data_IF_905579097594
#
_entry.id   IF_905579097594
#
_cell.length_a   1.000
_cell.length_b   1.000
_cell.length_c   1.000
_cell.angle_alpha   90.00
_cell.angle_beta   90.00
_cell.angle_gamma   90.00
#
_symmetry.space_group_name_H-M   'P 1'
#
loop_
_entity.id
_entity.type
_entity.pdbx_description
1 polymer ?
#
# COMPACT_ATOMS: atom_id res chain seq x y z
N UNK A 1 10.59 -4.80 -11.60
CA UNK A 1 9.48 -3.70 -10.98
C UNK A 1 10.02 -3.72 -9.60
N UNK A 2 10.35 -2.46 -8.77
CA UNK A 2 9.86 -2.35 -7.47
C UNK A 2 8.82 -2.72 -6.23
N UNK A 3 9.03 -2.38 -5.87
CA UNK A 3 7.25 -2.30 -4.91
C UNK A 3 7.09 -1.19 -4.57
N UNK A 4 7.34 -0.20 -4.94
CA UNK A 4 6.89 1.27 -4.50
C UNK A 4 6.50 1.76 -6.39
N UNK A 5 7.33 1.07 -7.14
CA UNK A 5 6.69 1.36 -8.46
C UNK A 5 5.19 0.39 -8.64
N UNK A 6 5.33 -0.56 -8.15
CA UNK A 6 3.94 -1.46 -8.37
C UNK A 6 2.94 -0.73 -7.67
N UNK A 7 3.30 -0.12 -6.98
CA UNK A 7 2.41 0.38 -5.80
C UNK A 7 1.81 1.72 -6.49
N UNK A 8 2.60 2.64 -6.80
CA UNK A 8 2.38 3.69 -7.86
C UNK A 8 1.64 3.23 -9.12
N UNK A 9 2.22 1.80 -9.36
CA UNK A 9 0.91 2.01 -10.92
C UNK A 9 -0.50 1.46 -9.98
N UNK A 10 -0.53 0.60 -9.06
CA UNK A 10 -2.04 0.05 -8.97
C UNK A 10 -2.11 1.60 -8.97
N UNK A 11 -1.91 2.49 -7.50
CA UNK A 11 -2.72 3.98 -7.06
C UNK A 11 -3.11 4.61 -8.31
N UNK A 12 -2.53 4.92 -9.51
CA UNK A 12 -2.77 5.51 -10.93
C UNK A 12 -3.81 4.92 -11.45
N UNK A 13 -4.00 3.44 -11.52
CA UNK A 13 -4.91 2.55 -12.39
C UNK A 13 -6.38 2.33 -11.67
N UNK A 14 -5.80 2.60 -10.41
CA UNK A 14 -7.43 2.60 -9.67
C UNK A 14 -7.80 3.81 -9.12
N UNK A 15 -7.43 4.72 -9.74
CA UNK A 15 -7.88 6.29 -9.20
C UNK A 15 -7.72 6.69 -7.83
N UNK A 16 -6.72 5.75 -6.90
CA UNK A 16 -7.26 6.38 -5.46
C UNK A 16 -6.18 6.88 -5.04
N UNK A 17 -6.40 8.04 -3.99
CA UNK A 17 -5.91 8.88 -3.50
C UNK A 17 -4.91 8.05 -1.98
N UNK A 18 -4.05 8.62 -1.68
CA UNK A 18 -2.82 7.89 -0.72
C UNK A 18 -4.09 7.82 0.40
N UNK A 19 -4.74 9.01 0.68
CA UNK A 19 -5.65 9.04 1.98
C UNK A 19 -6.23 7.81 2.00
N UNK A 20 -6.96 8.12 0.55
CA UNK A 20 -8.13 6.78 0.88
C UNK A 20 -7.58 5.59 1.15
N UNK A 21 -6.50 5.19 0.96
CA UNK A 21 -5.87 3.98 0.94
C UNK A 21 -5.03 4.16 2.34
N UNK A 22 -4.72 4.74 2.93
CA UNK A 22 -4.61 4.90 4.48
C UNK A 22 -5.21 4.24 5.26
N UNK A 23 -6.47 5.09 4.84
CA UNK A 23 -7.64 5.11 5.85
C UNK A 23 -8.16 3.54 5.62
N UNK A 24 -8.42 3.26 4.52
CA UNK A 24 -8.76 1.74 4.39
C UNK A 24 -7.89 0.90 4.78
N UNK A 25 -6.50 1.02 4.45
CA UNK A 25 -5.74 -0.02 5.66
C UNK A 25 -6.06 -0.03 6.88
N UNK A 26 -6.06 0.74 7.48
CA UNK A 26 -6.62 0.68 9.22
C UNK A 26 -7.77 0.50 9.96
N UNK A 27 -8.38 0.65 8.73
CA UNK A 27 -9.85 0.18 9.06
C UNK A 27 -9.82 -1.55 9.07
N UNK A 28 -9.09 -1.58 8.08
CA UNK A 28 -8.81 -3.74 7.64
C UNK A 28 -7.91 -4.18 8.88
N UNK A 29 -6.97 -3.35 9.55
CA UNK A 29 -5.83 -4.12 9.97
C UNK A 29 -4.86 -2.49 10.76
N UNK A 30 -6.29 -2.67 11.82
CA UNK A 30 -5.72 -1.01 12.95
C UNK A 30 -4.66 -1.60 13.01
N UNK A 31 -4.16 -2.83 13.85
CA UNK A 31 -3.26 -3.16 14.29
C UNK A 31 -1.50 -2.33 13.66
N UNK A 32 -1.96 -2.11 12.35
CA UNK A 32 -0.69 -1.23 11.58
C UNK A 32 -0.09 0.31 11.92
N UNK A 33 -1.31 0.86 12.49
CA UNK A 33 -1.36 2.17 12.50
C UNK A 33 -0.46 2.89 11.41
N UNK A 34 -0.82 2.58 9.98
CA UNK A 34 -0.74 3.65 9.14
C UNK A 34 -0.84 4.85 8.76
N UNK A 35 0.51 5.54 8.95
CA UNK A 35 0.10 7.54 8.72
C UNK A 35 0.21 7.66 7.61
N UNK A 36 0.15 8.83 6.98
CA UNK A 36 0.18 9.01 5.74
C UNK A 36 1.81 9.13 5.14
N UNK A 37 2.21 10.12 6.38
CA UNK A 37 3.90 10.41 5.85
C UNK A 37 4.66 8.79 6.02
N UNK A 38 4.11 7.78 6.78
CA UNK A 38 4.71 6.54 6.50
C UNK A 38 4.50 5.59 5.04
N UNK A 39 3.33 6.25 4.36
CA UNK A 39 2.66 5.50 3.63
C UNK A 39 3.36 6.14 2.38
N UNK A 40 3.65 7.57 2.30
CA UNK A 40 4.14 8.64 1.21
C UNK A 40 5.84 7.92 1.16
N UNK A 41 6.80 7.73 2.11
CA UNK A 41 7.65 7.25 2.35
C UNK A 41 8.08 5.75 1.57
N UNK A 42 6.53 4.67 1.72
CA UNK A 42 6.80 3.73 0.80
C UNK A 42 6.79 3.73 -0.99
N UNK A 43 5.71 4.47 -0.80
CA UNK A 43 5.04 5.04 -2.22
C UNK A 43 6.56 5.66 -2.94
N UNK A 44 7.24 6.66 -2.18
CA UNK A 44 8.73 6.98 -2.98
C UNK A 44 9.54 5.58 -2.83
N UNK A 45 9.40 4.71 -1.95
CA UNK A 45 10.87 3.75 -2.37
C UNK A 45 11.90 4.00 -1.21
N UNK A 46 11.64 5.39 -0.17
CA UNK A 46 12.57 5.49 1.18
C UNK A 46 12.29 4.46 2.33
N UNK A 47 11.25 3.56 2.06
CA UNK A 47 11.07 2.88 2.81
C UNK A 47 10.22 1.39 2.82
N UNK A 48 10.36 0.49 3.24
CA UNK A 48 10.03 -0.66 3.19
C UNK A 48 8.75 -0.95 3.92
N UNK A 49 7.71 -1.82 3.11
CA UNK A 49 6.40 -2.32 3.65
C UNK A 49 6.92 -3.57 4.62
N UNK A 50 6.10 -3.79 5.81
CA UNK A 50 5.80 -5.00 6.66
C UNK A 50 5.26 -5.81 5.62
N UNK A 51 5.28 -7.04 6.47
CA UNK A 51 4.30 -8.38 5.45
C UNK A 51 3.05 -7.62 5.61
N UNK A 52 2.68 -7.63 7.03
CA UNK A 52 0.85 -7.12 7.26
C UNK A 52 0.82 -5.89 6.99
N UNK A 53 1.60 -4.58 6.42
CA UNK A 53 1.68 -3.73 5.78
C UNK A 53 0.99 -4.16 4.57
N UNK A 54 1.70 -5.24 3.75
CA UNK A 54 1.73 -5.53 2.49
C UNK A 54 0.44 -5.90 2.16
N UNK A 55 -0.21 -7.05 3.28
CA UNK A 55 -1.34 -7.67 3.53
C UNK A 55 -2.27 -6.47 3.39
N UNK A 56 -2.45 -5.23 4.26
CA UNK A 56 -3.10 -4.55 4.42
C UNK A 56 -3.89 -3.99 2.99
N UNK A 57 -2.63 -3.58 2.38
CA UNK A 57 -2.58 -2.56 0.98
C UNK A 57 -3.36 -3.39 0.57
N UNK A 58 -3.15 -4.84 -0.03
CA UNK A 58 -3.72 -5.70 -0.93
C UNK A 58 -5.33 -6.06 -0.83
N UNK A 59 -5.35 -5.92 0.75
CA UNK A 59 -6.79 -6.22 1.20
C UNK A 59 -7.69 -4.93 0.60
N UNK A 60 -6.89 -3.75 1.22
CA UNK A 60 -7.51 -2.07 0.77
C UNK A 60 -8.06 -2.44 -0.33
N UNK A 61 -6.88 -2.65 -1.86
CA UNK A 61 -7.29 -2.57 -2.90
C UNK A 61 -7.97 -3.65 -3.34
N UNK A 62 -8.52 -4.96 -2.91
CA UNK A 62 -8.60 -5.94 -3.29
C UNK A 62 -7.80 -6.57 -4.61
N UNK A 63 -6.56 -6.89 -4.39
CA UNK A 63 -5.40 -7.37 -5.16
C UNK A 63 -4.95 -8.50 -4.60
N UNK A 64 -4.76 -9.30 -5.65
CA UNK A 64 -4.05 -10.92 -4.78
C UNK A 64 -2.31 -10.00 -4.57
N UNK A 65 -1.98 -10.41 -3.42
CA UNK A 65 -0.40 -10.21 -3.60
C UNK A 65 0.50 -10.97 -4.55
N UNK A 66 0.08 -11.73 -5.33
CA UNK A 66 1.11 -12.11 -6.59
C UNK A 66 1.36 -10.36 -7.17
N UNK A 67 0.84 -9.64 -7.12
CA UNK A 67 1.23 -8.30 -8.28
C UNK A 67 2.54 -8.02 -7.64
N UNK A 68 2.81 -8.30 -6.98
CA UNK A 68 4.46 -7.76 -6.42
C UNK A 68 5.36 -9.01 -6.24
N UNK A 69 5.35 -10.48 -6.94
CA UNK A 69 5.87 -11.32 -7.03
C UNK A 69 6.48 -11.32 -8.46
N UNK A 70 6.41 -10.27 -8.94
CA UNK A 70 7.24 -10.15 -10.66
C UNK A 70 8.68 -9.28 -10.31
#
# INVERSE_FOLDING_TARGET
MTVAETIREILSREGRTQIWVVDRMNEIMPEISMDRSRFSGIVTGHRNMTADELLAFCKAMEISPDVFLN
#
